data_IF_405651987617
#
_entry.id   IF_405651987617
#
_cell.length_a   1.000
_cell.length_b   1.000
_cell.length_c   1.000
_cell.angle_alpha   90.00
_cell.angle_beta   90.00
_cell.angle_gamma   90.00
#
_symmetry.space_group_name_H-M   'P 1'
#
loop_
_entity.id
_entity.type
_entity.pdbx_description
1 polymer ?
#
# COMPACT_ATOMS: atom_id res chain seq x y z
N UNK A 1 -17.02 -13.28 29.55
CA UNK A 1 -16.20 -12.24 28.31
C UNK A 1 -16.85 -10.92 29.06
N UNK A 2 -15.56 -10.22 28.16
CA UNK A 2 -15.40 -8.77 28.49
C UNK A 2 -16.33 -7.74 28.10
N UNK A 3 -17.25 -7.74 28.77
CA UNK A 3 -18.38 -6.60 28.62
C UNK A 3 -18.22 -5.82 27.36
N UNK A 4 -17.17 -4.42 27.43
CA UNK A 4 -16.72 -3.85 25.85
C UNK A 4 -16.93 -4.33 24.90
N UNK A 5 -15.80 -5.94 25.25
CA UNK A 5 -15.61 -6.76 23.82
C UNK A 5 -16.95 -6.94 23.10
N UNK A 6 -17.74 -7.15 24.09
CA UNK A 6 -19.12 -7.78 23.56
C UNK A 6 -19.98 -6.55 23.33
N UNK A 7 -20.21 -5.48 23.87
CA UNK A 7 -21.09 -4.47 23.54
C UNK A 7 -20.71 -4.00 22.01
N UNK A 8 -19.24 -3.98 21.83
CA UNK A 8 -18.89 -3.52 20.59
C UNK A 8 -19.12 -4.14 19.25
N UNK A 9 -18.55 -5.66 19.27
CA UNK A 9 -18.98 -6.11 18.63
C UNK A 9 -20.29 -6.40 18.29
N UNK A 10 -21.46 -6.73 18.63
CA UNK A 10 -22.71 -6.21 18.51
C UNK A 10 -23.47 -5.31 18.45
N UNK A 11 -22.60 -4.21 18.30
CA UNK A 11 -22.87 -3.22 17.75
C UNK A 11 -22.59 -2.83 16.23
N UNK A 12 -21.15 -3.63 16.32
CA UNK A 12 -20.22 -3.75 14.62
C UNK A 12 -20.99 -4.88 13.94
N UNK A 13 -22.44 -5.74 14.15
CA UNK A 13 -22.52 -6.36 13.54
C UNK A 13 -24.07 -6.03 12.67
N UNK A 14 -24.31 -4.78 13.04
CA UNK A 14 -25.06 -4.18 11.75
C UNK A 14 -24.45 -3.57 10.30
N UNK A 15 -22.92 -3.95 10.29
CA UNK A 15 -22.37 -3.20 9.65
C UNK A 15 -21.12 -4.34 9.13
N UNK A 16 -21.25 -5.55 9.61
CA UNK A 16 -20.47 -6.26 9.10
C UNK A 16 -20.50 -7.72 9.70
N UNK A 17 -20.06 -8.84 8.88
CA UNK A 17 -20.17 -9.95 9.71
C UNK A 17 -20.20 -10.63 10.65
N UNK A 18 -20.54 -11.18 11.33
CA UNK A 18 -19.83 -11.59 12.70
C UNK A 18 -18.35 -12.04 13.49
N UNK A 19 -17.92 -12.67 11.78
CA UNK A 19 -16.50 -13.19 12.50
C UNK A 19 -15.56 -11.22 11.77
N UNK A 20 -16.05 -10.72 11.40
CA UNK A 20 -15.31 -9.02 10.77
C UNK A 20 -15.78 -8.45 12.13
N UNK A 21 -16.89 -8.31 12.44
CA UNK A 21 -17.37 -7.48 14.05
C UNK A 21 -16.29 -8.40 15.05
N UNK A 22 -16.17 -9.33 14.96
CA UNK A 22 -15.15 -9.87 15.65
C UNK A 22 -14.08 -9.60 15.97
N UNK A 23 -13.14 -9.78 14.94
CA UNK A 23 -12.48 -9.40 14.74
C UNK A 23 -11.78 -7.99 14.89
N UNK A 24 -12.46 -7.09 14.31
CA UNK A 24 -12.54 -5.66 15.04
C UNK A 24 -12.03 -5.54 16.22
N UNK A 25 -13.48 -5.83 17.15
CA UNK A 25 -13.66 -5.64 18.63
C UNK A 25 -12.19 -6.35 19.11
N UNK A 26 -11.79 -7.26 18.46
CA UNK A 26 -10.54 -8.01 19.18
C UNK A 26 -9.01 -6.97 18.96
N UNK A 27 -9.11 -6.38 17.77
CA UNK A 27 -7.80 -5.35 17.29
C UNK A 27 -8.32 -3.84 18.15
N UNK A 28 -9.21 -3.48 18.04
CA UNK A 28 -9.77 -2.34 18.99
C UNK A 28 -9.02 -2.45 20.03
N UNK A 29 -9.40 -3.72 21.64
CA UNK A 29 -9.11 -3.78 22.55
C UNK A 29 -7.44 -3.81 22.78
N UNK A 30 -6.94 -5.03 21.77
CA UNK A 30 -5.63 -5.26 21.97
C UNK A 30 -4.75 -4.12 21.84
N UNK A 31 -4.67 -3.96 20.35
CA UNK A 31 -3.71 -3.03 19.89
C UNK A 31 -4.39 -1.46 20.26
N UNK A 32 -5.68 -1.04 20.56
CA UNK A 32 -5.71 0.46 21.43
C UNK A 32 -6.07 0.73 22.80
N UNK A 33 -6.02 -0.32 23.28
CA UNK A 33 -5.62 -0.59 25.32
C UNK A 33 -4.48 -1.79 25.66
N UNK A 34 -4.21 -2.26 24.87
CA UNK A 34 -3.61 -3.56 25.16
C UNK A 34 -4.20 -4.52 26.23
N UNK A 35 -5.57 -5.05 26.15
CA UNK A 35 -6.30 -5.73 26.35
C UNK A 35 -5.90 -6.85 25.82
N UNK A 36 -5.12 -7.91 25.77
CA UNK A 36 -4.78 -9.13 25.30
C UNK A 36 -6.31 -9.89 24.54
N UNK A 37 -6.08 -10.85 23.85
CA UNK A 37 -7.06 -11.70 23.43
C UNK A 37 -7.15 -12.71 24.74
N UNK A 38 -6.30 -13.46 25.50
CA UNK A 38 -6.38 -14.03 26.59
C UNK A 38 -7.00 -13.34 27.71
N UNK A 39 -6.97 -12.18 28.27
CA UNK A 39 -7.52 -11.09 28.73
C UNK A 39 -9.23 -10.77 28.57
N UNK A 40 -9.85 -11.17 27.64
CA UNK A 40 -10.82 -10.74 26.70
C UNK A 40 -11.87 -12.42 27.30
N UNK A 41 -10.59 -13.38 26.67
CA UNK A 41 -11.19 -15.10 27.08
C UNK A 41 -11.50 -15.05 28.56
N UNK A 42 -10.09 -15.03 29.59
CA UNK A 42 -10.69 -14.91 31.20
C UNK A 42 -11.41 -14.18 31.88
N UNK A 43 -12.15 -13.07 30.93
CA UNK A 43 -12.96 -12.53 31.31
C UNK A 43 -12.38 -11.25 32.72
N UNK A 44 -10.90 -11.33 31.67
CA UNK A 44 -10.25 -10.26 32.93
C UNK A 44 -10.53 -8.82 32.77
N UNK A 45 -11.64 -8.18 33.43
CA UNK A 45 -12.16 -7.07 33.60
C UNK A 45 -10.73 -5.79 33.70
N UNK A 46 -10.09 -5.29 32.84
CA UNK A 46 -9.45 -4.28 33.10
C UNK A 46 -9.91 -3.07 33.26
N UNK A 47 -10.02 -2.12 34.47
CA UNK A 47 -10.86 -0.92 34.79
C UNK A 47 -9.65 0.21 33.96
N UNK A 48 -10.17 0.31 32.97
CA UNK A 48 -10.40 1.47 32.24
C UNK A 48 -10.11 3.42 33.23
N UNK A 49 -8.97 4.33 33.02
CA UNK A 49 -9.16 4.97 33.53
C UNK A 49 -10.41 6.10 32.60
N UNK A 50 -10.82 7.08 33.20
CA UNK A 50 -11.97 8.12 32.40
C UNK A 50 -11.86 8.34 30.99
N UNK A 51 -9.84 8.51 30.55
CA UNK A 51 -9.64 9.08 29.67
C UNK A 51 -9.57 7.39 28.76
N UNK A 52 -9.45 6.35 29.18
CA UNK A 52 -9.25 5.25 27.98
C UNK A 52 -10.97 5.01 28.02
N UNK A 53 -11.86 5.47 28.79
CA UNK A 53 -13.27 5.18 28.11
C UNK A 53 -13.31 5.95 27.40
N UNK A 54 -13.31 7.65 27.42
CA UNK A 54 -13.73 8.63 26.61
C UNK A 54 -12.84 8.55 25.21
N UNK A 55 -11.60 7.67 24.62
CA UNK A 55 -11.34 7.39 23.89
C UNK A 55 -11.77 5.80 23.30
N UNK A 56 -12.38 5.03 24.39
CA UNK A 56 -12.91 3.92 23.78
C UNK A 56 -13.64 4.39 23.03
N UNK A 57 -15.01 4.98 24.02
CA UNK A 57 -16.20 5.37 23.33
C UNK A 57 -16.24 6.13 21.96
N UNK A 58 -15.28 7.22 21.95
CA UNK A 58 -14.84 8.19 20.79
C UNK A 58 -14.13 6.69 19.11
N UNK A 59 -13.45 5.69 19.55
CA UNK A 59 -13.16 4.79 18.91
C UNK A 59 -14.35 4.44 18.26
N UNK A 60 -15.37 3.74 18.96
CA UNK A 60 -16.81 2.86 18.75
C UNK A 60 -17.67 3.87 17.59
N UNK A 61 -17.88 5.13 18.17
CA UNK A 61 -18.30 6.36 17.21
C UNK A 61 -17.97 5.72 16.48
N UNK A 62 -16.72 6.43 15.68
CA UNK A 62 -16.23 6.05 14.50
C UNK A 62 -16.49 4.93 13.60
N UNK A 63 -15.79 3.65 13.86
CA UNK A 63 -16.48 2.29 13.61
C UNK A 63 -17.91 2.00 13.29
N UNK A 64 -18.21 2.69 14.35
CA UNK A 64 -20.50 2.30 13.91
C UNK A 64 -20.65 3.34 12.99
N UNK A 65 -19.89 4.89 12.68
CA UNK A 65 -19.94 5.46 11.65
C UNK A 65 -19.42 4.65 10.01
N UNK A 66 -18.84 3.77 10.07
CA UNK A 66 -18.21 2.80 9.05
C UNK A 66 -16.95 3.47 9.15
N UNK A 67 -16.26 4.19 9.84
CA UNK A 67 -14.74 4.06 9.51
C UNK A 67 -13.83 2.89 9.58
N UNK A 68 -12.89 3.20 8.63
CA UNK A 68 -12.10 1.81 8.71
C UNK A 68 -10.81 1.07 10.15
N UNK A 69 -11.07 0.43 10.97
CA UNK A 69 -10.25 0.40 12.04
C UNK A 69 -9.49 1.04 11.92
N UNK A 70 -8.26 0.84 10.64
CA UNK A 70 -6.92 1.06 10.61
C UNK A 70 -6.67 2.79 10.98
N UNK A 71 -7.66 3.45 10.16
CA UNK A 71 -7.94 4.90 10.64
C UNK A 71 -8.28 5.14 11.72
N UNK A 72 -8.97 4.11 12.46
CA UNK A 72 -9.63 4.86 14.21
C UNK A 72 -8.20 4.35 14.68
N UNK A 73 -7.19 3.37 14.76
CA UNK A 73 -6.57 2.93 15.51
C UNK A 73 -5.07 3.84 14.90
N UNK A 74 -4.98 4.61 13.45
CA UNK A 74 -4.16 5.40 12.90
C UNK A 74 -2.76 4.08 12.58
N UNK A 75 -3.32 3.21 12.39
CA UNK A 75 -2.15 2.54 12.01
C UNK A 75 -2.44 1.12 11.16
N UNK A 76 -1.56 0.57 10.32
CA UNK A 76 -1.91 -0.68 9.86
C UNK A 76 -0.58 -1.54 9.63
N UNK A 77 -1.00 -2.89 9.62
CA UNK A 77 0.15 -3.85 9.64
C UNK A 77 0.70 -4.13 7.79
N UNK A 78 1.86 -4.20 7.70
CA UNK A 78 2.94 -4.70 6.59
C UNK A 78 3.75 -4.96 6.54
N UNK A 79 3.85 -6.20 5.92
CA UNK A 79 5.40 -7.00 5.28
C UNK A 79 5.84 -6.93 7.02
N UNK A 80 4.96 -7.45 8.13
CA UNK A 80 5.56 -7.58 9.54
C UNK A 80 6.12 -6.65 10.04
N UNK A 81 5.32 -5.22 9.55
CA UNK A 81 6.00 -3.53 10.62
C UNK A 81 4.96 -3.22 10.56
N UNK A 82 3.89 -2.24 11.67
CA UNK A 82 3.36 -1.14 11.81
C UNK A 82 3.91 -0.23 11.37
N UNK A 83 2.85 0.18 10.27
CA UNK A 83 2.38 1.68 9.32
C UNK A 83 1.60 2.49 9.87
N UNK A 84 1.87 4.21 10.34
CA UNK A 84 0.94 5.29 10.40
C UNK A 84 0.06 5.48 9.23
N UNK A 85 -1.16 5.33 9.33
CA UNK A 85 -2.34 5.61 8.39
C UNK A 85 -2.74 7.02 8.27
N UNK A 86 -3.76 7.54 7.79
CA UNK A 86 -5.18 8.44 7.98
C UNK A 86 -5.47 8.68 6.45
N UNK A 87 -6.62 9.38 6.48
CA UNK A 87 -7.52 9.03 5.19
C UNK A 87 -6.56 10.02 4.15
N UNK A 88 -5.26 10.55 4.40
CA UNK A 88 -4.46 11.15 3.32
C UNK A 88 -4.16 9.55 2.37
N UNK A 89 -3.67 8.59 3.48
CA UNK A 89 -3.17 7.58 2.33
C UNK A 89 -4.59 6.55 2.13
N UNK A 90 -4.05 5.57 1.18
CA UNK A 90 -4.60 4.29 1.22
C UNK A 90 -3.83 3.34 1.62
N UNK A 91 -4.53 2.42 2.79
CA UNK A 91 -4.38 1.30 3.49
C UNK A 91 -3.43 0.25 3.09
N UNK A 92 -2.48 0.35 3.21
CA UNK A 92 -1.66 -1.00 2.82
C UNK A 92 -2.52 -2.52 2.66
N UNK A 93 -2.42 -3.16 1.51
CA UNK A 93 -3.11 -4.11 1.30
C UNK A 93 -1.98 -5.58 1.12
N UNK A 94 -2.68 -6.33 1.90
CA UNK A 94 -1.91 -7.89 1.72
C UNK A 94 -1.16 -8.11 0.42
N UNK A 95 -2.15 -7.55 -0.81
CA UNK A 95 -1.21 -8.49 -1.87
C UNK A 95 -0.22 -7.65 -2.61
N UNK A 96 0.00 -6.40 -1.63
CA UNK A 96 1.12 -5.37 -2.52
C UNK A 96 2.34 -6.02 -1.65
N UNK A 97 1.91 -6.46 -0.53
CA UNK A 97 3.19 -7.09 -0.06
C UNK A 97 4.07 -8.41 -1.04
N UNK A 98 3.26 -9.36 -1.66
CA UNK A 98 4.16 -10.05 -3.15
C UNK A 98 4.17 -9.12 -4.33
N UNK A 99 4.01 -7.55 -4.47
CA UNK A 99 5.09 -6.68 -5.36
C UNK A 99 5.87 -6.50 -4.74
N UNK A 100 6.27 -6.30 -2.96
CA UNK A 100 7.42 -5.56 -2.70
C UNK A 100 8.38 -7.12 -2.37
N UNK A 101 7.94 -8.19 -2.32
CA UNK A 101 8.83 -9.60 -2.36
C UNK A 101 9.11 -9.60 -3.90
N UNK A 102 8.76 -9.43 -4.84
CA UNK A 102 9.05 -9.83 -6.30
C UNK A 102 9.60 -8.62 -6.38
N UNK A 103 9.74 -7.22 -6.18
CA UNK A 103 10.90 -6.33 -6.25
C UNK A 103 12.06 -6.54 -5.69
N UNK A 104 12.03 -7.25 -4.11
CA UNK A 104 13.24 -7.26 -3.47
C UNK A 104 14.29 -8.74 -4.49
N UNK A 105 13.73 -9.80 -5.32
CA UNK A 105 14.12 -10.93 -5.75
C UNK A 105 14.67 -10.24 -7.16
N UNK A 106 13.96 -9.19 -7.87
CA UNK A 106 14.45 -8.38 -8.95
C UNK A 106 15.84 -7.79 -8.40
N UNK A 107 15.62 -7.01 -7.68
CA UNK A 107 16.77 -5.94 -7.21
C UNK A 107 17.93 -7.11 -6.75
N UNK A 108 17.72 -7.85 -6.30
CA UNK A 108 18.87 -9.13 -5.37
C UNK A 108 19.59 -9.69 -7.13
N UNK A 109 18.48 -9.85 -8.13
CA UNK A 109 19.10 -10.41 -9.25
C UNK A 109 20.16 -9.38 -9.83
N UNK A 110 19.83 -7.89 -9.87
CA UNK A 110 20.95 -6.95 -10.38
C UNK A 110 21.74 -6.89 -9.57
N UNK A 111 21.79 -7.13 -8.23
CA UNK A 111 22.66 -6.82 -7.05
C UNK A 111 23.88 -8.15 -7.49
N UNK A 112 23.53 -9.43 -8.02
CA UNK A 112 23.83 -10.36 -8.07
C UNK A 112 25.07 -10.26 -9.73
N UNK A 113 24.50 -9.64 -10.62
CA UNK A 113 25.05 -8.96 -12.38
C UNK A 113 25.72 -8.10 -11.88
N UNK A 114 25.79 -6.87 -11.07
CA UNK A 114 26.64 -6.22 -10.63
C UNK A 114 26.87 -5.65 -9.25
N UNK A 115 27.63 -6.48 -7.95
CA UNK A 115 27.98 -6.48 -6.53
C UNK A 115 28.49 -5.19 -6.45
N UNK A 116 28.86 -4.48 -7.33
CA UNK A 116 29.50 -3.15 -6.89
C UNK A 116 28.26 -2.18 -7.13
N UNK A 117 27.72 -2.46 -7.59
CA UNK A 117 26.21 -1.11 -8.10
C UNK A 117 25.88 -0.87 -6.75
N UNK A 118 25.45 0.51 -7.02
CA UNK A 118 24.47 1.16 -5.92
C UNK A 118 23.01 0.98 -6.64
N UNK A 119 22.31 -0.06 -6.45
CA UNK A 119 20.47 0.03 -7.16
C UNK A 119 20.12 1.60 -6.60
N UNK A 120 19.68 2.14 -7.36
CA UNK A 120 18.56 3.53 -7.92
C UNK A 120 16.78 2.66 -8.02
N UNK A 121 16.22 2.64 -6.28
CA UNK A 121 15.05 2.67 -6.31
C UNK A 121 13.77 3.43 -6.05
N UNK A 122 12.70 3.53 -7.64
CA UNK A 122 12.08 4.96 -8.06
C UNK A 122 10.62 3.91 -7.09
N UNK A 123 9.89 4.41 -5.69
CA UNK A 123 8.81 3.87 -5.63
C UNK A 123 7.06 5.11 -6.04
N UNK A 124 6.82 5.06 -7.10
CA UNK A 124 5.73 6.06 -7.77
C UNK A 124 4.45 5.81 -7.08
N UNK A 125 3.70 6.72 -6.39
CA UNK A 125 2.15 6.88 -5.87
C UNK A 125 2.66 6.11 -4.44
N UNK A 126 3.97 6.33 -3.55
CA UNK A 126 3.66 5.69 -2.28
C UNK A 126 3.55 5.58 -1.28
N UNK A 127 2.43 6.62 -1.49
CA UNK A 127 0.82 6.73 -0.02
C UNK A 127 1.03 6.24 0.96
N UNK A 128 1.73 5.73 2.13
CA UNK A 128 1.50 5.33 3.55
C UNK A 128 3.41 4.89 3.41
N UNK A 129 3.67 5.14 2.39
CA UNK A 129 5.58 4.64 2.14
C UNK A 129 5.37 3.15 2.40
N UNK A 130 4.90 2.43 2.38
CA UNK A 130 5.00 0.91 2.79
C UNK A 130 5.76 -0.33 1.75
N UNK A 131 5.66 0.49 0.45
CA UNK A 131 6.34 -0.33 -0.66
C UNK A 131 7.60 0.77 -0.15
N UNK A 132 8.24 1.86 -0.53
CA UNK A 132 9.50 2.72 0.02
C UNK A 132 10.47 1.87 1.03
N UNK A 133 9.70 2.01 2.35
CA UNK A 133 10.02 1.49 3.44
C UNK A 133 10.00 0.00 3.80
N UNK A 134 9.75 -0.60 2.86
CA UNK A 134 10.16 -2.01 3.27
C UNK A 134 10.82 -2.69 2.28
N UNK A 135 11.15 -1.53 0.68
CA UNK A 135 12.42 -1.90 -0.12
C UNK A 135 13.59 -1.26 0.52
N UNK A 136 13.78 -0.20 1.29
CA UNK A 136 14.82 0.37 2.02
C UNK A 136 15.39 -0.80 3.13
N UNK A 137 14.42 -1.24 3.85
CA UNK A 137 15.17 -2.15 4.92
C UNK A 137 15.35 -3.19 4.65
N UNK A 138 14.90 -4.07 3.26
CA UNK A 138 15.70 -5.41 2.46
C UNK A 138 16.95 -4.80 1.95
N UNK A 139 17.07 -3.91 1.54
CA UNK A 139 18.18 -3.85 0.77
C UNK A 139 18.60 -2.24 0.91
N UNK A 140 19.55 -2.40 2.16
CA UNK A 140 19.85 -1.16 3.03
C UNK A 140 20.76 -0.44 2.44
N UNK A 141 21.39 -1.16 0.91
CA UNK A 141 22.65 -0.20 0.36
C UNK A 141 21.77 0.28 -0.92
N UNK A 142 20.74 0.16 -1.30
CA UNK A 142 19.91 0.84 -2.00
C UNK A 142 19.70 2.30 -1.93
N UNK A 143 19.73 3.23 -2.85
CA UNK A 143 19.27 4.45 -2.71
C UNK A 143 17.95 4.15 -3.40
N UNK A 144 16.64 4.67 -2.20
CA UNK A 144 15.17 4.51 -2.37
C UNK A 144 14.69 5.90 -2.42
N UNK A 145 13.66 6.20 -3.80
CA UNK A 145 13.27 7.76 -3.67
C UNK A 145 11.53 7.31 -3.73
N UNK A 146 11.00 7.77 -3.24
CA UNK A 146 9.09 7.72 -3.08
C UNK A 146 8.77 9.10 -3.74
N UNK A 147 7.79 8.92 -4.54
CA UNK A 147 6.73 9.81 -4.81
C UNK A 147 5.44 9.96 -4.65
N UNK A 148 5.08 10.76 -4.40
CA UNK A 148 3.51 11.15 -4.36
C UNK A 148 3.05 12.23 -4.62
N UNK A 149 1.99 12.62 -5.00
CA UNK A 149 1.06 13.88 -5.62
C UNK A 149 0.87 14.71 -4.40
N UNK A 150 0.56 13.91 -3.31
CA UNK A 150 -0.10 14.79 -2.10
C UNK A 150 0.86 14.67 -0.88
N UNK A 151 1.33 16.23 -0.99
CA UNK A 151 1.71 15.84 0.25
C UNK A 151 1.12 15.52 1.96
N UNK A 152 0.27 15.46 2.00
CA UNK A 152 -0.29 14.77 3.15
C UNK A 152 0.20 12.92 3.22
N UNK A 153 -0.02 12.57 2.29
CA UNK A 153 0.46 11.12 2.00
C UNK A 153 2.20 11.24 2.19
N UNK A 154 3.07 12.23 1.66
CA UNK A 154 4.32 12.51 2.06
C UNK A 154 4.81 12.54 3.30
N UNK A 155 4.01 13.16 4.17
CA UNK A 155 3.81 13.39 5.37
C UNK A 155 3.71 12.49 6.43
N UNK A 156 2.92 11.47 6.15
CA UNK A 156 2.12 10.25 6.59
C UNK A 156 4.39 9.22 6.31
N UNK A 157 4.10 8.74 4.74
CA UNK A 157 5.54 7.84 4.46
C UNK A 157 6.96 8.33 5.44
N UNK A 158 6.76 9.92 5.18
CA UNK A 158 8.52 10.37 5.84
C UNK A 158 8.14 10.18 7.57
N UNK A 159 6.93 10.29 8.00
CA UNK A 159 7.04 9.68 9.68
C UNK A 159 7.29 8.33 9.79
N UNK A 160 6.39 7.61 8.59
CA UNK A 160 6.80 5.66 9.04
C UNK A 160 8.37 5.50 8.54
N UNK A 161 8.92 6.29 7.82
CA UNK A 161 10.47 6.02 7.32
C UNK A 161 10.88 6.33 8.79
N UNK A 162 11.09 7.33 9.63
CA UNK A 162 11.43 7.75 10.37
C UNK A 162 11.40 6.82 11.95
N UNK A 163 10.22 6.29 11.74
CA UNK A 163 9.72 5.44 13.05
C UNK A 163 10.59 4.09 12.53
N UNK A 164 10.65 3.99 11.63
CA UNK A 164 11.05 2.30 11.10
C UNK A 164 12.32 2.60 10.91
N UNK A 165 13.39 3.41 10.89
CA UNK A 165 14.74 3.47 10.79
C UNK A 165 14.97 3.56 8.84
N UNK A 166 14.27 4.19 8.32
CA UNK A 166 14.29 3.40 6.52
C UNK A 166 15.09 5.13 6.28
N UNK A 167 15.88 5.14 5.72
CA UNK A 167 16.44 6.25 4.65
C UNK A 167 15.89 6.18 3.61
N UNK A 168 14.32 6.78 3.64
CA UNK A 168 13.96 6.87 1.85
C UNK A 168 13.95 8.46 1.66
N UNK A 169 13.95 9.23 0.47
CA UNK A 169 14.37 10.03 -0.09
C UNK A 169 12.43 10.58 -0.46
N UNK A 170 11.86 11.80 -0.23
CA UNK A 170 10.47 11.64 -0.57
C UNK A 170 10.75 13.01 -1.21
N UNK A 171 9.82 12.86 -2.46
CA UNK A 171 9.43 13.83 -3.87
C UNK A 171 8.28 14.21 -3.79
N UNK A 172 7.40 15.20 -4.09
CA UNK A 172 6.22 15.59 -4.01
C UNK A 172 6.58 15.46 -6.19
N UNK A 173 5.62 14.54 -6.41
CA UNK A 173 5.51 14.31 -7.97
C UNK A 173 4.52 13.78 -8.40
N UNK A 174 3.81 14.22 -9.89
CA UNK A 174 2.67 13.71 -10.47
C UNK A 174 3.65 12.73 -11.69
N UNK A 175 3.12 11.50 -11.39
CA UNK A 175 3.32 10.45 -12.27
C UNK A 175 3.31 10.12 -13.89
N UNK A 176 2.35 11.30 -13.34
CA UNK A 176 1.25 11.55 -14.98
C UNK A 176 2.21 12.69 -15.93
N UNK A 177 3.06 13.36 -15.21
CA UNK A 177 3.68 14.83 -15.76
C UNK A 177 5.07 14.01 -16.31
N UNK A 178 6.18 14.65 -16.75
CA UNK A 178 7.38 14.20 -17.75
C UNK A 178 8.18 14.06 -16.66
N UNK A 179 8.89 12.65 -16.62
CA UNK A 179 9.84 12.47 -15.61
C UNK A 179 11.27 13.99 -15.48
N UNK A 180 11.50 14.42 -16.23
CA UNK A 180 12.48 15.40 -16.05
C UNK A 180 13.29 14.48 -15.91
N UNK A 181 14.02 13.29 -15.69
CA UNK A 181 15.48 12.34 -14.90
C UNK A 181 15.98 12.17 -16.01
N UNK A 182 17.80 11.84 -15.25
CA UNK A 182 18.42 11.28 -16.49
C UNK A 182 18.07 9.72 -17.01
N UNK A 183 18.62 10.10 -18.32
CA UNK A 183 18.48 8.37 -18.87
C UNK A 183 19.65 7.38 -18.25
N UNK A 184 19.16 6.13 -18.36
CA UNK A 184 19.59 5.35 -17.91
C UNK A 184 19.95 5.33 -16.05
N UNK A 185 19.45 5.90 -15.27
CA UNK A 185 19.89 6.59 -13.84
C UNK A 185 18.90 5.85 -12.94
N UNK A 186 18.04 4.69 -13.70
CA UNK A 186 17.04 4.16 -12.05
C UNK A 186 17.10 2.63 -12.86
N UNK A 187 17.47 1.84 -11.68
CA UNK A 187 17.24 0.23 -11.83
C UNK A 187 16.29 -0.55 -11.78
N UNK A 188 15.12 0.12 -10.44
CA UNK A 188 13.97 -0.33 -10.57
C UNK A 188 13.08 0.65 -9.88
N UNK A 189 11.99 0.14 -10.71
CA UNK A 189 10.99 1.27 -10.66
C UNK A 189 9.84 0.27 -10.44
N UNK A 190 8.73 0.41 -8.59
CA UNK A 190 7.84 -0.41 -8.11
C UNK A 190 6.37 0.80 -7.88
N UNK A 191 5.44 0.37 -8.07
CA UNK A 191 4.35 1.28 -8.48
C UNK A 191 3.12 0.66 -7.70
N UNK A 192 2.08 0.86 -6.93
CA UNK A 192 0.88 0.51 -6.82
C UNK A 192 0.18 1.91 -7.17
N UNK A 193 -0.36 2.25 -8.28
CA UNK A 193 -1.43 2.99 -8.71
C UNK A 193 -2.69 2.76 -8.68
N UNK A 194 -2.97 4.31 -8.62
CA UNK A 194 -5.16 4.41 -8.81
C UNK A 194 -5.11 3.27 -10.33
N UNK A 195 -6.28 2.34 -9.96
CA UNK A 195 -6.63 1.27 -11.02
C UNK A 195 -8.32 1.05 -10.85
N UNK A 196 -8.80 1.59 -10.23
CA UNK A 196 -10.14 1.19 -9.99
C UNK A 196 -10.87 1.89 -10.78
N UNK A 197 -11.38 1.32 -11.93
CA UNK A 197 -12.47 2.06 -12.58
C UNK A 197 -13.44 3.08 -11.62
N UNK A 198 -14.09 4.17 -12.27
CA UNK A 198 -15.27 4.52 -11.09
C UNK A 198 -16.68 3.86 -11.30
N UNK A 199 -16.35 2.85 -12.78
CA UNK A 199 -17.77 2.48 -12.87
C UNK A 199 -17.90 1.11 -11.89
N UNK A 200 -16.30 0.21 -11.23
CA UNK A 200 -16.45 -0.38 -10.38
C UNK A 200 -16.72 0.05 -8.75
N UNK A 201 -17.21 1.02 -8.66
CA UNK A 201 -17.26 2.04 -7.65
C UNK A 201 -18.54 1.34 -6.73
N UNK A 202 -19.48 0.94 -7.45
CA UNK A 202 -20.48 0.03 -6.99
C UNK A 202 -21.09 -1.18 -5.81
N UNK A 203 -19.25 -1.67 -6.97
CA UNK A 203 -19.13 -2.99 -6.30
C UNK A 203 -18.41 -3.18 -4.55
N UNK A 204 -17.52 -1.54 -4.80
CA UNK A 204 -17.20 -1.95 -3.56
C UNK A 204 -17.78 -1.62 -1.95
N UNK A 205 -16.58 -2.13 -0.73
CA UNK A 205 -17.06 -1.79 0.59
C UNK A 205 -17.83 -0.16 0.47
N UNK A 206 -18.89 -0.06 1.21
CA UNK A 206 -18.92 1.31 1.33
C UNK A 206 -17.96 2.21 2.34
N UNK A 207 -17.28 1.01 3.49
CA UNK A 207 -16.46 1.75 4.27
C UNK A 207 -15.13 2.42 3.29
N UNK A 208 -14.58 1.66 2.31
CA UNK A 208 -13.89 2.13 1.60
C UNK A 208 -13.93 3.15 0.58
N UNK A 209 -15.21 3.31 0.18
CA UNK A 209 -15.69 4.38 -0.66
C UNK A 209 -15.74 5.87 0.17
N UNK A 210 -16.15 5.64 1.56
CA UNK A 210 -16.06 6.80 1.91
C UNK A 210 -15.03 7.80 2.30
N UNK A 211 -13.93 6.61 3.34
CA UNK A 211 -13.02 7.38 3.84
C UNK A 211 -11.96 6.61 3.20
N UNK A 212 -11.02 6.39 2.43
CA UNK A 212 -9.93 6.24 1.94
C UNK A 212 -9.72 7.07 0.42
N UNK A 213 -8.72 7.76 0.33
CA UNK A 213 -8.57 8.83 -0.94
C UNK A 213 -8.75 8.36 -2.09
N UNK A 214 -9.73 8.70 -2.98
CA UNK A 214 -10.79 9.01 -4.25
C UNK A 214 -9.30 8.89 -5.21
N UNK A 215 -8.33 9.30 -4.52
CA UNK A 215 -6.96 9.82 -5.75
C UNK A 215 -6.01 8.55 -5.89
N UNK A 216 -6.29 7.94 -4.59
CA UNK A 216 -5.25 6.85 -5.06
C UNK A 216 -6.01 5.27 -5.22
N UNK A 217 -7.46 5.53 -5.08
CA UNK A 217 -8.30 4.61 -5.74
C UNK A 217 -8.80 4.44 -7.41
N UNK A 218 -9.40 5.87 -8.14
CA UNK A 218 -10.05 5.61 -8.95
C UNK A 218 -9.18 6.26 -10.12
N UNK A 219 -9.48 5.50 -11.38
CA UNK A 219 -9.13 6.17 -12.64
C UNK A 219 -10.30 6.30 -13.24
N UNK A 220 -10.43 7.18 -14.62
CA UNK A 220 -11.74 7.07 -15.61
C UNK A 220 -12.09 6.05 -16.24
N UNK A 221 -12.93 5.64 -16.32
CA UNK A 221 -13.70 5.17 -17.24
C UNK A 221 -13.33 4.70 -18.47
N UNK A 222 -12.94 5.63 -19.50
CA UNK A 222 -12.75 5.61 -20.55
C UNK A 222 -11.11 5.61 -20.74
N UNK A 223 -10.31 5.71 -19.83
CA UNK A 223 -8.66 5.71 -19.28
C UNK A 223 -8.05 4.59 -18.46
N UNK A 224 -8.69 3.38 -17.98
CA UNK A 224 -8.15 2.87 -17.29
C UNK A 224 -6.58 2.88 -16.80
N UNK A 225 -6.09 2.79 -17.99
CA UNK A 225 -4.60 2.40 -18.42
C UNK A 225 -3.45 3.69 -18.08
N UNK A 226 -3.90 4.76 -18.25
CA UNK A 226 -3.56 6.14 -18.02
C UNK A 226 -2.00 6.41 -17.27
N UNK A 227 -2.26 5.42 -15.46
CA UNK A 227 -0.97 5.25 -15.26
C UNK A 227 0.18 4.55 -15.48
N UNK A 228 -0.57 3.37 -15.71
CA UNK A 228 0.22 2.25 -16.68
C UNK A 228 0.81 2.99 -17.95
N UNK A 229 0.32 3.63 -18.51
CA UNK A 229 1.19 3.87 -19.94
C UNK A 229 2.19 5.17 -19.24
N UNK A 230 1.47 6.34 -18.54
CA UNK A 230 2.65 6.81 -18.21
C UNK A 230 3.76 6.36 -17.49
N UNK A 231 3.71 5.65 -16.65
CA UNK A 231 4.99 4.57 -15.69
C UNK A 231 5.24 3.97 -16.88
N UNK A 232 5.52 3.38 -17.99
CA UNK A 232 5.90 2.57 -18.76
C UNK A 232 6.93 3.57 -19.80
N UNK A 233 5.96 4.90 -20.41
CA UNK A 233 7.09 6.10 -20.63
C UNK A 233 8.05 5.97 -20.17
N UNK A 234 7.95 6.63 -18.61
CA UNK A 234 8.79 7.27 -17.64
C UNK A 234 9.82 6.44 -17.60
N UNK A 235 9.31 4.64 -17.70
CA UNK A 235 10.88 3.86 -17.24
C UNK A 235 11.44 3.51 -18.53
N UNK A 236 10.71 3.93 -19.64
CA UNK A 236 11.69 3.46 -20.93
C UNK A 236 12.41 4.22 -21.25
N UNK A 237 11.97 5.61 -20.85
CA UNK A 237 12.84 6.91 -20.71
C UNK A 237 14.05 6.81 -19.48
N UNK A 238 14.32 6.16 -18.31
CA UNK A 238 14.83 6.26 -17.51
C UNK A 238 15.77 4.97 -17.13
N UNK A 239 14.93 4.09 -16.73
CA UNK A 239 15.83 2.81 -16.85
C UNK A 239 16.95 2.06 -17.33
N UNK A 240 17.92 1.98 -16.61
CA UNK A 240 19.28 1.41 -16.94
C UNK A 240 18.83 0.17 -17.85
N UNK A 241 20.14 -0.22 -18.38
CA UNK A 241 19.72 -1.88 -18.93
C UNK A 241 19.81 -2.70 -18.14
N UNK A 242 18.99 -3.63 -18.35
CA UNK A 242 18.36 -4.88 -17.69
C UNK A 242 17.58 -4.37 -15.95
N UNK A 243 17.59 -3.06 -16.13
CA UNK A 243 16.14 -2.46 -15.21
C UNK A 243 14.88 -2.73 -15.39
N UNK A 244 14.12 -2.57 -14.59
CA UNK A 244 12.70 -3.10 -14.68
C UNK A 244 11.61 -2.16 -13.81
N UNK A 245 10.36 -2.26 -14.62
CA UNK A 245 9.03 -2.04 -14.31
C UNK A 245 8.28 -3.17 -13.40
N UNK A 246 8.10 -2.92 -12.16
CA UNK A 246 6.94 -3.69 -11.81
C UNK A 246 5.92 -3.17 -10.85
N UNK A 247 4.25 -3.12 -11.47
CA UNK A 247 3.15 -2.55 -10.48
C UNK A 247 2.60 -3.59 -10.60
N UNK A 248 1.49 -3.31 -9.26
CA UNK A 248 -0.15 -3.42 -9.11
C UNK A 248 -0.65 -3.27 -9.98
N UNK A 249 -2.02 -3.93 -10.39
CA UNK A 249 -2.70 -4.13 -11.61
C UNK A 249 -4.09 -4.35 -10.87
N UNK A 250 -4.68 -3.55 -11.33
CA UNK A 250 -6.75 -4.20 -11.64
C UNK A 250 -6.75 -5.61 -12.58
N UNK A 251 -7.25 -6.48 -12.05
CA UNK A 251 -6.98 -7.79 -12.45
C UNK A 251 -7.79 -8.22 -13.60
N UNK A 252 -8.65 -7.34 -14.14
CA UNK A 252 -9.40 -7.05 -15.35
C UNK A 252 -8.46 -6.14 -16.53
N UNK A 253 -7.33 -6.08 -16.21
CA UNK A 253 -6.38 -5.33 -17.47
C UNK A 253 -4.72 -6.19 -17.18
N UNK A 254 -4.45 -6.90 -17.00
CA UNK A 254 -3.19 -7.92 -17.05
C UNK A 254 -2.94 -7.74 -18.22
N UNK A 255 -3.29 -8.06 -19.36
CA UNK A 255 -2.81 -8.14 -20.81
C UNK A 255 -2.61 -7.17 -21.08
N UNK A 256 -3.81 -5.87 -21.11
CA UNK A 256 -3.27 -4.76 -21.43
C UNK A 256 -2.00 -4.09 -21.30
N UNK A 257 -2.35 -4.22 -20.11
CA UNK A 257 -0.98 -3.17 -19.40
C UNK A 257 0.28 -3.64 -19.75
N UNK A 258 0.40 -5.16 -19.86
CA UNK A 258 1.68 -5.94 -20.14
C UNK A 258 1.90 -5.45 -22.12
N UNK A 259 0.78 -5.16 -22.87
CA UNK A 259 0.71 -4.32 -24.02
C UNK A 259 1.50 -3.11 -23.86
N UNK A 260 0.72 -2.19 -22.92
CA UNK A 260 0.94 -0.93 -23.20
C UNK A 260 2.94 -0.69 -22.48
N UNK A 261 3.03 -1.53 -21.46
CA UNK A 261 4.21 -1.53 -21.26
C UNK A 261 5.39 -1.77 -22.22
N UNK A 262 4.87 -3.06 -23.09
CA UNK A 262 5.81 -3.15 -24.53
C UNK A 262 6.01 -2.22 -25.88
N UNK A 263 5.00 -1.88 -26.02
CA UNK A 263 4.76 -0.92 -26.96
C UNK A 263 5.40 0.75 -26.36
N UNK A 264 5.47 0.49 -25.25
CA UNK A 264 6.42 2.04 -24.73
C UNK A 264 8.15 1.81 -25.04
N UNK A 265 8.27 0.27 -25.59
CA UNK A 265 9.78 -0.30 -25.38
C UNK A 265 10.16 -0.69 -24.50
N UNK A 266 9.72 -1.63 -23.58
CA UNK A 266 10.28 -2.33 -22.39
C UNK A 266 10.02 -3.72 -22.80
N UNK A 267 10.42 -5.02 -22.40
CA UNK A 267 10.56 -6.30 -23.07
C UNK A 267 10.37 -6.97 -21.64
N UNK A 268 9.83 -8.04 -22.31
CA UNK A 268 9.32 -9.45 -21.62
C UNK A 268 8.62 -9.15 -20.58
N UNK A 269 7.65 -8.59 -20.80
CA UNK A 269 6.62 -8.04 -19.95
C UNK A 269 5.53 -9.70 -19.34
N UNK A 270 5.95 -9.72 -18.01
CA UNK A 270 5.27 -10.63 -17.12
C UNK A 270 4.22 -10.22 -16.55
N UNK A 271 3.21 -11.34 -16.53
CA UNK A 271 2.09 -11.04 -15.36
C UNK A 271 2.06 -12.10 -14.41
N UNK A 272 2.00 -11.86 -13.19
CA UNK A 272 2.08 -12.41 -11.80
C UNK A 272 0.85 -12.41 -11.46
N UNK A 273 -0.05 -13.63 -10.60
CA UNK A 273 -0.84 -13.92 -10.12
C UNK A 273 -0.64 -13.60 -8.72
N UNK A 274 -1.74 -13.01 -7.60
CA UNK A 274 -1.18 -13.40 -6.25
C UNK A 274 -1.50 -14.49 -6.00
N UNK A 275 -1.83 -14.92 -4.47
CA UNK A 275 -1.61 -16.05 -3.76
C UNK A 275 -3.28 -16.63 -4.08
N UNK A 276 -4.30 -15.98 -4.33
CA UNK A 276 -5.82 -16.63 -4.50
C UNK A 276 -5.65 -16.49 -6.46
N UNK A 277 -5.04 -16.55 -6.89
CA UNK A 277 -4.95 -16.66 -8.04
C UNK A 277 -5.56 -15.86 -9.33
N UNK A 278 -5.56 -14.71 -8.86
CA UNK A 278 -6.34 -13.30 -10.09
C UNK A 278 -4.82 -12.51 -10.13
N UNK A 279 -4.82 -12.33 -11.56
CA UNK A 279 -4.09 -11.63 -12.25
C UNK A 279 -3.30 -10.02 -11.41
N UNK A 280 -2.15 -9.75 -10.92
CA UNK A 280 -2.35 -9.03 -9.71
C UNK A 280 -1.08 -8.20 -9.82
N UNK A 281 -0.12 -8.42 -10.80
CA UNK A 281 0.79 -7.47 -10.77
C UNK A 281 1.46 -7.73 -12.50
N UNK A 282 1.75 -6.63 -13.26
CA UNK A 282 2.88 -6.64 -14.39
C UNK A 282 3.76 -6.21 -13.86
N UNK A 283 4.75 -6.68 -14.52
CA UNK A 283 6.41 -6.39 -14.56
C UNK A 283 6.90 -6.32 -16.26
N UNK A 284 7.96 -5.65 -16.36
CA UNK A 284 8.79 -5.78 -17.66
C UNK A 284 9.99 -4.62 -17.18
N UNK A 285 11.20 -5.49 -18.41
CA UNK A 285 12.20 -4.97 -18.29
C UNK A 285 12.73 -3.93 -19.64
N UNK A 286 14.04 -3.02 -19.28
CA UNK A 286 14.53 -2.63 -20.21
C UNK A 286 15.07 -3.67 -21.19
N UNK A 287 15.32 -3.37 -22.39
CA UNK A 287 15.99 -4.12 -22.93
C UNK A 287 17.54 -3.61 -22.93
N UNK A 288 17.99 -5.22 -23.74
CA UNK A 288 19.32 -5.15 -23.86
C UNK A 288 20.48 -3.98 -24.75
#
# INVERSE_FOLDING_TARGET
>A
MNSLFTALRMQLQALYTEGEARAIAFMVLDEGFGVSRTDIYADKVRQFSEDEHQRYDIMCKRLIAGEPVQYVLGKAWFAGRQFAVSPDVLIPRPETEELVDWAIEVAQGLQKANPQKHLRIVDAGTGSGCIAVSLKLALPKAEVVAWDISEGALNIARKNAQTLGAEVKFEQRDMLQPWALPAESIDLIVSNPPYICMREAEDMEQNVMKHEPHTALFVPNDDPLRFYRALAKGSAQTLTKNGALLTEINRAFGHETAEAFMQAGLKDAEIKRDVFGNERMVGAFAGL
#
